data_IF_155258629029
#
_entry.id   IF_155258629029
#
_cell.length_a   1.000
_cell.length_b   1.000
_cell.length_c   1.000
_cell.angle_alpha   90.00
_cell.angle_beta   90.00
_cell.angle_gamma   90.00
#
_symmetry.space_group_name_H-M   'P 1'
#
loop_
_entity.id
_entity.type
_entity.pdbx_description
1 polymer ?
#
# COMPACT_ATOMS: atom_id res chain seq x y z
N UNK A 1 -9.38 4.80 17.79
CA UNK A 1 -10.27 5.16 16.39
C UNK A 1 -9.77 5.10 14.91
N UNK A 2 -10.59 4.24 14.16
CA UNK A 2 -9.95 4.14 12.71
C UNK A 2 -10.46 4.87 11.84
N UNK A 3 -10.02 5.01 11.21
CA UNK A 3 -10.54 6.46 9.77
C UNK A 3 -10.17 5.71 8.23
N UNK A 4 -11.10 5.72 7.66
CA UNK A 4 -10.99 5.28 5.93
C UNK A 4 -11.13 6.71 5.28
N UNK A 5 -10.51 6.54 4.04
CA UNK A 5 -10.49 7.57 3.20
C UNK A 5 -10.38 6.72 1.64
N UNK A 6 -10.92 6.77 0.97
CA UNK A 6 -10.77 6.40 -0.83
C UNK A 6 -10.52 7.71 -1.76
N UNK A 7 -8.71 7.33 -1.86
CA UNK A 7 -8.24 8.22 -2.43
C UNK A 7 -8.59 7.83 -3.73
N UNK A 8 -8.44 7.30 -4.17
CA UNK A 8 -9.08 6.45 -5.78
C UNK A 8 -9.53 5.36 -6.00
N UNK A 9 -10.75 5.09 -6.77
CA UNK A 9 -11.47 4.15 -6.88
C UNK A 9 -12.16 3.82 -8.64
N UNK A 10 -12.08 2.56 -8.91
CA UNK A 10 -12.85 1.97 -10.50
C UNK A 10 -11.39 1.69 -10.63
N UNK A 11 -11.61 1.36 -12.60
CA UNK A 11 -10.54 0.78 -13.39
C UNK A 11 -9.36 1.54 -13.90
N UNK A 12 -9.20 2.85 -13.45
CA UNK A 12 -7.87 3.58 -13.79
C UNK A 12 -7.44 3.87 -12.56
N UNK A 13 -7.29 3.28 -11.34
CA UNK A 13 -6.65 3.53 -10.32
C UNK A 13 -7.47 3.20 -9.31
N UNK A 14 -6.84 2.44 -7.89
CA UNK A 14 -7.09 2.63 -6.55
C UNK A 14 -6.05 2.74 -5.44
N UNK A 15 -6.94 3.22 -4.45
CA UNK A 15 -5.91 3.26 -2.95
C UNK A 15 -6.67 4.06 -2.60
N UNK A 16 -6.22 3.21 -1.33
CA UNK A 16 -7.19 3.44 0.14
C UNK A 16 -5.87 3.79 1.35
N UNK A 17 -6.89 5.32 2.04
CA UNK A 17 -6.06 5.56 3.16
C UNK A 17 -6.33 4.86 4.00
N UNK A 18 -5.68 4.76 5.30
CA UNK A 18 -6.36 3.97 6.28
C UNK A 18 -5.25 4.55 7.68
N UNK A 19 -5.92 4.87 8.57
CA UNK A 19 -5.33 5.45 9.98
C UNK A 19 -5.92 5.31 11.14
N UNK A 20 -5.25 4.42 12.30
CA UNK A 20 -5.37 4.41 13.36
C UNK A 20 -4.39 5.83 14.51
N UNK A 21 -4.58 5.08 15.48
CA UNK A 21 -3.81 6.48 16.44
C UNK A 21 -2.01 6.02 16.39
N UNK A 22 -1.45 5.36 15.57
CA UNK A 22 -0.49 5.12 15.50
C UNK A 22 0.09 4.03 14.38
N UNK A 23 -0.78 4.12 13.25
CA UNK A 23 -0.65 3.94 12.39
C UNK A 23 -1.06 4.76 11.18
N UNK A 24 -0.70 4.84 9.98
CA UNK A 24 -1.14 5.62 8.39
C UNK A 24 -0.31 4.36 7.24
N UNK A 25 -1.40 3.87 7.07
CA UNK A 25 -1.27 3.03 5.77
C UNK A 25 -2.25 3.19 4.35
N UNK A 26 -1.48 2.69 3.42
CA UNK A 26 -2.23 2.35 2.02
C UNK A 26 -2.16 1.51 1.86
N UNK A 27 -3.43 1.30 1.09
CA UNK A 27 -3.93 -0.11 0.69
C UNK A 27 -4.32 0.40 -0.81
N UNK A 28 -3.15 -0.05 -1.86
CA UNK A 28 -2.89 -0.10 -3.19
C UNK A 28 -2.71 1.35 -3.06
N UNK A 29 -1.95 1.43 -4.53
CA UNK A 29 -0.77 2.96 -5.27
C UNK A 29 -1.39 2.53 -6.58
N UNK A 30 -2.37 2.41 -6.75
CA UNK A 30 -3.17 1.76 -8.53
C UNK A 30 -2.66 3.69 -9.08
N UNK A 31 -2.33 4.72 -8.53
CA UNK A 31 -2.58 6.15 -9.34
C UNK A 31 -1.01 6.50 -9.43
N UNK A 32 -0.32 7.25 -10.48
CA UNK A 32 1.08 7.88 -10.03
C UNK A 32 1.36 8.45 -8.76
N UNK A 33 2.80 7.87 -7.87
CA UNK A 33 2.57 8.87 -7.00
C UNK A 33 2.88 10.20 -6.76
N UNK A 34 2.78 11.35 -7.90
CA UNK A 34 2.53 12.18 -7.64
C UNK A 34 0.98 12.47 -7.46
N UNK A 35 0.14 11.88 -8.12
CA UNK A 35 -1.78 11.88 -7.72
C UNK A 35 -2.00 10.95 -6.24
N UNK A 36 -1.27 10.32 -5.81
CA UNK A 36 -0.98 10.23 -4.36
C UNK A 36 -0.62 10.52 -3.56
N UNK A 37 0.26 11.73 -3.68
CA UNK A 37 0.62 12.49 -3.11
C UNK A 37 -0.42 13.74 -2.52
N UNK A 38 -0.66 14.58 -3.74
CA UNK A 38 -2.01 15.17 -3.55
C UNK A 38 -2.87 14.59 -3.34
N UNK A 39 -3.94 13.55 -3.44
CA UNK A 39 -4.46 12.66 -2.34
C UNK A 39 -4.29 13.10 -1.28
N UNK A 40 -3.37 12.55 -0.71
CA UNK A 40 -2.51 12.90 0.57
C UNK A 40 -3.04 14.11 1.33
N UNK A 41 -2.44 15.30 0.51
CA UNK A 41 -2.39 16.68 1.30
C UNK A 41 -3.61 17.22 0.84
N UNK A 42 -4.44 16.76 -0.08
CA UNK A 42 -5.82 17.06 0.06
C UNK A 42 -6.67 16.49 1.52
N UNK A 43 -6.15 15.66 1.95
CA UNK A 43 -6.65 15.51 3.12
C UNK A 43 -5.69 15.73 4.60
N UNK A 44 -5.16 16.57 4.61
CA UNK A 44 -4.07 16.69 5.23
C UNK A 44 -3.33 15.76 5.94
N UNK A 45 -2.88 14.57 4.96
CA UNK A 45 -1.53 13.81 5.45
C UNK A 45 -0.23 13.91 4.30
N UNK A 46 0.72 14.50 5.32
CA UNK A 46 2.06 14.28 4.97
C UNK A 46 2.58 12.60 4.39
N UNK A 47 2.66 12.83 3.18
CA UNK A 47 3.04 11.12 2.83
C UNK A 47 4.32 10.51 3.10
N UNK A 48 4.96 11.31 3.80
CA UNK A 48 6.44 10.89 4.48
C UNK A 48 5.76 10.50 6.09
N UNK A 49 4.75 10.20 6.50
CA UNK A 49 3.76 9.88 7.27
C UNK A 49 3.37 8.50 7.18
N UNK A 50 3.30 7.84 6.42
CA UNK A 50 2.80 6.59 5.67
C UNK A 50 3.64 5.37 6.24
N UNK A 51 3.31 4.60 7.23
CA UNK A 51 3.84 3.86 7.80
C UNK A 51 4.33 2.28 6.84
N UNK A 52 3.43 1.79 6.13
CA UNK A 52 3.24 0.89 4.79
C UNK A 52 2.44 1.01 3.98
N UNK A 53 2.78 0.40 2.71
CA UNK A 53 1.81 -0.57 1.78
C UNK A 53 1.66 -1.59 2.13
N UNK A 54 0.16 -1.89 1.82
CA UNK A 54 -0.38 -3.17 1.19
C UNK A 54 -0.66 -2.87 0.06
N UNK A 55 0.10 -3.95 -0.55
CA UNK A 55 -0.42 -4.43 -2.07
C UNK A 55 -1.64 -5.71 -1.94
N UNK A 56 -3.10 -5.59 -2.34
CA UNK A 56 -4.26 -6.85 -2.73
C UNK A 56 -3.77 -7.68 -3.80
N UNK A 57 -3.32 -6.80 -4.68
CA UNK A 57 -3.55 -7.14 -6.67
C UNK A 57 -2.06 -7.09 -7.54
N UNK A 58 -1.63 -7.62 -7.68
CA UNK A 58 -1.07 -7.43 -8.83
C UNK A 58 -1.14 -6.11 -9.83
N UNK A 59 -2.21 -6.06 -10.17
CA UNK A 59 -2.90 -5.63 -11.85
C UNK A 59 -2.48 -4.21 -11.33
N UNK A 60 -2.62 -3.23 -13.15
CA UNK A 60 -1.82 -1.91 -12.69
C UNK A 60 -2.57 -1.09 -11.96
N UNK A 61 -3.89 -1.30 -11.91
CA UNK A 61 -5.14 -0.27 -11.49
C UNK A 61 -4.88 -0.26 -9.86
N UNK A 62 -3.86 -1.07 -9.39
CA UNK A 62 -3.59 -1.43 -7.95
C UNK A 62 -1.83 -0.73 -7.70
N UNK A 63 -1.27 -0.84 -8.40
CA UNK A 63 0.25 -0.46 -8.29
C UNK A 63 1.17 0.43 -9.02
N UNK A 64 0.38 0.93 -10.00
CA UNK A 64 0.76 1.75 -10.72
C UNK A 64 2.13 2.81 -9.67
N UNK A 65 1.68 3.23 -8.97
CA UNK A 65 2.75 4.46 -8.09
C UNK A 65 3.51 3.59 -6.96
N UNK A 66 3.32 2.10 -6.95
CA UNK A 66 4.07 1.12 -5.71
C UNK A 66 5.68 1.82 -5.73
N UNK A 67 6.61 1.21 -6.61
CA UNK A 67 7.94 1.36 -6.53
C UNK A 67 7.78 2.58 -6.12
N UNK A 68 7.68 3.96 -7.01
CA UNK A 68 8.50 5.13 -6.80
C UNK A 68 7.49 5.73 -5.35
N UNK A 69 6.85 5.82 -5.34
CA UNK A 69 6.38 5.83 -3.72
C UNK A 69 7.47 5.86 -2.59
N UNK A 70 7.23 4.40 -2.35
CA UNK A 70 8.52 3.25 -1.51
C UNK A 70 9.23 3.51 -1.42
N UNK A 71 9.81 3.80 -3.22
CA UNK A 71 11.10 4.45 -2.88
C UNK A 71 11.75 6.34 -2.39
N UNK A 72 10.54 7.00 -2.43
CA UNK A 72 10.96 8.32 -2.23
C UNK A 72 10.53 8.64 -0.83
N UNK A 73 9.48 7.82 -0.26
CA UNK A 73 9.50 8.05 1.19
C UNK A 73 9.98 6.92 1.67
N UNK A 74 10.74 6.27 1.33
CA UNK A 74 11.11 4.55 2.20
C UNK A 74 10.23 3.81 3.01
N UNK A 75 9.06 3.41 2.10
CA UNK A 75 7.74 3.25 3.00
C UNK A 75 7.95 1.51 2.72
N UNK A 76 7.43 0.50 3.44
CA UNK A 76 7.76 -1.00 3.64
C UNK A 76 6.55 -1.02 2.96
N UNK A 77 6.38 -2.45 2.10
CA UNK A 77 5.43 -2.91 1.55
C UNK A 77 5.41 -4.22 1.65
N UNK A 78 4.12 -4.65 1.95
CA UNK A 78 3.47 -5.67 2.25
C UNK A 78 2.99 -6.22 1.14
N UNK A 79 3.11 -7.42 0.62
CA UNK A 79 2.18 -8.31 -0.13
C UNK A 79 2.57 -9.95 0.23
N UNK A 80 1.51 -10.50 -0.39
CA UNK A 80 2.18 -12.18 -0.60
C UNK A 80 3.07 -12.38 -0.91
N UNK A 81 3.87 -13.82 -1.07
CA UNK A 81 5.43 -13.69 -2.03
C UNK A 81 4.78 -14.03 -3.26
N UNK A 82 3.26 -14.31 -3.69
CA UNK A 82 2.94 -14.76 -5.06
C UNK A 82 2.46 -13.15 -5.72
N UNK A 83 2.58 -12.48 -5.17
CA UNK A 83 2.02 -11.09 -5.43
C UNK A 83 2.97 -10.43 -6.00
N UNK A 84 3.97 -10.33 -5.40
CA UNK A 84 5.51 -9.73 -5.61
C UNK A 84 6.02 -10.59 -6.56
N UNK A 85 5.86 -11.72 -6.94
CA UNK A 85 6.31 -12.92 -7.88
C UNK A 85 5.56 -12.38 -9.14
N UNK A 86 4.66 -11.88 -9.16
CA UNK A 86 3.85 -11.49 -10.52
C UNK A 86 3.40 -9.69 -10.90
N UNK A 87 4.24 -9.10 -9.83
CA UNK A 87 4.63 -7.78 -10.40
C UNK A 87 6.33 -7.94 -10.44
N UNK A 88 7.22 -8.10 -11.03
CA UNK A 88 8.24 -8.21 -11.24
C UNK A 88 9.13 -6.85 -11.37
N UNK A 89 8.44 -6.34 -12.32
CA UNK A 89 8.96 -4.91 -12.59
C UNK A 89 8.83 -4.19 -11.66
N UNK A 90 7.86 -3.79 -10.57
CA UNK A 90 7.70 -2.95 -9.60
C UNK A 90 8.40 -3.99 -8.42
N UNK A 91 8.39 -5.31 -8.20
CA UNK A 91 9.31 -5.75 -7.47
C UNK A 91 11.05 -5.74 -7.01
N UNK A 92 11.51 -5.52 -8.34
CA UNK A 92 12.98 -5.13 -8.78
C UNK A 92 13.28 -4.02 -8.77
N UNK A 93 12.47 -3.24 -8.32
CA UNK A 93 12.71 -1.29 -7.84
C UNK A 93 12.50 -1.50 -6.81
N UNK A 94 12.24 -1.78 -6.10
CA UNK A 94 11.88 -2.18 -4.29
C UNK A 94 13.17 -2.25 -3.72
N UNK A 95 13.26 -1.40 -2.22
CA UNK A 95 14.52 -1.88 -1.73
C UNK A 95 14.42 -2.85 -1.14
N UNK A 96 15.27 -3.88 -0.89
CA UNK A 96 14.99 -5.22 -0.32
C UNK A 96 14.37 -5.08 1.07
N UNK A 97 14.74 -3.98 2.14
CA UNK A 97 14.68 -3.45 3.30
C UNK A 97 13.14 -3.51 3.66
N UNK A 98 12.43 -3.01 2.28
CA UNK A 98 10.99 -2.31 2.06
C UNK A 98 10.70 -3.99 1.64
N UNK A 99 11.11 -4.76 1.31
CA UNK A 99 9.81 -5.72 0.97
C UNK A 99 9.33 -7.12 2.23
N UNK A 100 8.07 -6.96 2.25
CA UNK A 100 7.68 -8.01 3.38
C UNK A 100 6.71 -8.51 3.00
N UNK A 101 6.50 -9.92 3.26
CA UNK A 101 6.00 -11.31 3.03
C UNK A 101 5.05 -10.92 3.86
N UNK A 102 3.46 -11.51 3.62
CA UNK A 102 2.24 -12.05 4.73
C UNK A 102 1.79 -13.08 4.04
N UNK A 103 1.16 -13.82 4.87
CA UNK A 103 0.25 -15.11 4.65
C UNK A 103 -1.06 -15.18 4.68
N UNK A 104 -1.94 -15.58 3.77
CA UNK A 104 -3.42 -15.61 3.21
C UNK A 104 -3.63 -16.12 4.95
N UNK A 105 -4.87 -15.14 5.22
CA UNK A 105 -5.54 -16.03 6.70
C UNK A 105 -4.79 -15.95 7.67
N UNK A 106 -3.38 -15.06 7.72
CA UNK A 106 -2.66 -15.10 9.34
C UNK A 106 -2.70 -13.26 9.45
N UNK A 107 -3.03 -13.59 10.99
CA UNK A 107 -3.49 -12.17 11.28
C UNK A 107 -1.35 -11.60 11.69
N UNK A 108 -1.66 -10.14 11.39
CA UNK A 108 -0.41 -9.74 11.74
C UNK A 108 -0.81 -8.69 11.77
N UNK A 109 0.66 -7.43 12.20
CA UNK A 109 0.26 -6.06 13.02
C UNK A 109 1.43 -4.93 12.29
N UNK A 110 0.86 -3.89 12.46
CA UNK A 110 1.29 -2.75 11.69
C UNK A 110 1.25 -1.66 12.72
N UNK A 111 2.04 -1.69 13.56
CA UNK A 111 1.75 -0.96 14.67
C UNK A 111 0.76 -1.70 15.45
N UNK A 112 -0.27 -0.28 15.68
CA UNK A 112 -1.42 -0.57 16.47
C UNK A 112 -2.83 -1.29 15.87
N UNK A 113 -2.12 -1.38 13.87
CA UNK A 113 -3.20 -1.81 13.38
C UNK A 113 -2.79 -3.39 13.00
N UNK A 114 -4.37 -4.30 13.35
CA UNK A 114 -4.63 -5.31 13.12
C UNK A 114 -5.15 -6.02 11.45
N UNK A 115 -4.14 -6.43 11.13
CA UNK A 115 -4.49 -7.06 9.52
C UNK A 115 -5.00 -8.35 9.30
N UNK A 116 -5.69 -8.65 8.90
CA UNK A 116 -6.32 -10.09 8.38
C UNK A 116 -6.43 -10.12 7.10
N UNK A 117 -5.34 -10.59 6.54
CA UNK A 117 -5.97 -11.27 4.71
C UNK A 117 -6.51 -12.17 4.89
N UNK A 118 -7.38 -12.17 3.76
CA UNK A 118 -7.88 -13.83 3.32
C UNK A 118 -8.27 -13.88 2.07
N UNK A 119 -8.19 -14.71 1.57
CA UNK A 119 -8.41 -14.89 -0.07
C UNK A 119 -9.57 -15.27 -0.18
N UNK A 120 -10.36 -14.36 -1.26
CA UNK A 120 -11.44 -14.61 -2.23
C UNK A 120 -11.63 -15.30 -3.38
N UNK A 121 -12.15 -16.22 -3.58
CA UNK A 121 -12.52 -17.27 -4.32
C UNK A 121 -12.55 -16.43 -5.42
#
# INVERSE_FOLDING_TARGET
MLNFCSLYSGSSGNSLFVESENAKILVDTGMSCKKIEEALNSIEVDPSSINAILVTHEHADHIKGLATISKKFDIPVFATKETFDAMPAQTEKLAEKNINFFNPNEKFYIEDLEVLPFSIP
#
